data_IF_209852061134
#
_entry.id   IF_209852061134
#
_cell.length_a   1.000
_cell.length_b   1.000
_cell.length_c   1.000
_cell.angle_alpha   90.00
_cell.angle_beta   90.00
_cell.angle_gamma   90.00
#
_symmetry.space_group_name_H-M   'P 1'
#
loop_
_entity.id
_entity.type
_entity.pdbx_description
1 polymer ?
#
# COMPACT_ATOMS: atom_id res chain seq x y z
N UNK A 1 -21.79 44.25 12.51
CA UNK A 1 -21.49 43.75 11.88
C UNK A 1 -20.68 42.71 12.43
N UNK A 2 -21.08 41.00 12.21
CA UNK A 2 -20.29 39.91 12.93
C UNK A 2 -19.38 39.15 11.94
N UNK A 3 -18.09 39.41 11.58
CA UNK A 3 -17.46 38.47 10.69
C UNK A 3 -17.17 37.35 11.46
N UNK A 4 -17.85 36.40 10.12
CA UNK A 4 -17.60 35.17 10.43
C UNK A 4 -16.54 34.57 9.33
N UNK A 5 -15.52 34.15 10.49
CA UNK A 5 -14.42 33.01 10.50
C UNK A 5 -14.34 32.13 10.02
N UNK A 6 -14.27 32.12 8.30
CA UNK A 6 -14.86 30.22 7.80
C UNK A 6 -13.33 29.76 7.68
N UNK A 7 -13.58 29.13 9.10
CA UNK A 7 -12.49 28.04 8.97
C UNK A 7 -12.41 27.47 7.50
N UNK A 8 -10.96 26.86 7.10
CA UNK A 8 -10.64 26.09 6.17
C UNK A 8 -10.31 25.04 6.80
N UNK A 9 -11.34 24.00 6.10
CA UNK A 9 -11.34 22.84 6.72
C UNK A 9 -9.73 21.87 6.19
N UNK A 10 -9.37 21.33 7.06
CA UNK A 10 -7.69 21.09 6.03
C UNK A 10 -7.99 20.10 5.37
N UNK A 11 -7.99 20.11 3.73
CA UNK A 11 -7.73 19.36 2.82
C UNK A 11 -6.82 17.79 2.65
N UNK A 12 -6.63 16.93 2.82
CA UNK A 12 -6.20 15.53 2.83
C UNK A 12 -5.27 15.93 1.38
N UNK A 13 -3.60 15.61 1.58
CA UNK A 13 -3.02 16.51 0.32
C UNK A 13 -3.27 15.25 -0.75
N UNK A 14 -2.70 16.07 -1.92
CA UNK A 14 -3.27 15.64 -3.25
C UNK A 14 -1.41 14.48 -3.39
N UNK A 15 -1.71 13.43 -4.49
CA UNK A 15 -0.60 12.84 -5.16
C UNK A 15 0.37 13.77 -5.52
N UNK A 16 -0.08 15.17 -6.49
CA UNK A 16 1.35 15.70 -6.84
C UNK A 16 1.93 16.89 -5.95
N UNK A 17 0.90 17.42 -4.56
CA UNK A 17 1.55 17.90 -3.64
C UNK A 17 2.20 16.90 -2.68
N UNK A 18 2.34 15.60 -2.34
CA UNK A 18 2.95 14.79 -1.85
C UNK A 18 4.25 14.23 -2.46
N UNK A 19 4.13 14.28 -3.79
CA UNK A 19 5.62 14.28 -4.77
C UNK A 19 6.57 14.98 -5.04
N UNK A 20 5.83 16.46 -4.83
CA UNK A 20 6.66 17.69 -4.72
C UNK A 20 7.12 18.04 -2.92
N UNK A 21 6.59 17.59 -2.12
CA UNK A 21 7.24 17.50 -0.70
C UNK A 21 8.40 16.03 -0.40
N UNK A 22 8.17 15.20 -1.13
CA UNK A 22 8.50 14.47 -0.89
C UNK A 22 10.51 14.35 -1.48
N UNK A 23 10.33 15.18 -2.77
CA UNK A 23 11.52 15.58 -3.60
C UNK A 23 12.15 16.48 -2.94
N UNK A 24 11.33 17.35 -2.49
CA UNK A 24 12.13 18.26 -1.42
C UNK A 24 12.26 18.08 -0.17
N UNK A 25 12.09 17.45 0.96
CA UNK A 25 12.29 16.78 2.35
C UNK A 25 12.60 15.67 2.38
N UNK A 26 12.76 14.61 1.41
CA UNK A 26 12.77 13.30 1.54
C UNK A 26 11.77 12.42 2.31
N UNK A 27 11.91 11.26 1.54
CA UNK A 27 10.69 10.11 1.96
C UNK A 27 10.16 10.27 3.53
N UNK A 28 11.26 10.40 4.29
CA UNK A 28 11.43 9.91 5.98
C UNK A 28 11.05 11.43 6.29
N UNK A 29 11.09 12.14 6.05
CA UNK A 29 10.38 13.35 6.76
C UNK A 29 8.88 13.61 6.07
N UNK A 30 8.51 13.54 5.10
CA UNK A 30 7.00 13.56 4.60
C UNK A 30 6.58 12.30 5.37
N UNK A 31 7.24 11.26 6.01
CA UNK A 31 6.57 10.12 6.41
C UNK A 31 6.14 10.41 8.02
N UNK A 32 7.18 11.06 8.55
CA UNK A 32 7.06 11.34 10.12
C UNK A 32 5.89 12.27 9.87
N UNK A 33 5.82 13.49 9.05
CA UNK A 33 4.77 14.47 9.15
C UNK A 33 3.45 13.79 8.63
N UNK A 34 3.23 13.18 7.81
CA UNK A 34 2.20 12.41 7.91
C UNK A 34 1.10 11.43 8.69
N UNK A 35 2.26 11.03 9.86
CA UNK A 35 2.11 10.29 10.96
C UNK A 35 1.10 11.35 12.16
N UNK A 36 1.66 12.65 12.28
CA UNK A 36 1.28 13.33 12.92
C UNK A 36 -0.65 13.33 13.19
N UNK A 37 -1.10 14.07 13.68
CA UNK A 37 -2.35 14.15 14.37
C UNK A 37 -3.71 12.88 14.17
N UNK A 38 -2.98 12.06 14.96
CA UNK A 38 -3.64 10.34 15.08
C UNK A 38 -3.25 9.90 13.39
N UNK A 39 -1.92 10.25 12.82
CA UNK A 39 -1.79 9.43 11.37
C UNK A 39 -3.09 9.86 10.29
N UNK A 40 -4.18 10.31 10.49
CA UNK A 40 -5.12 10.72 9.45
C UNK A 40 -4.69 10.95 8.27
N UNK A 41 -3.91 11.81 7.84
CA UNK A 41 -2.78 11.56 6.69
C UNK A 41 -2.38 10.14 6.06
N UNK A 42 -1.34 9.98 6.95
CA UNK A 42 -1.38 8.77 6.68
C UNK A 42 -1.78 7.39 6.15
N UNK A 43 -3.37 7.49 7.00
CA UNK A 43 -4.58 6.31 6.89
C UNK A 43 -4.84 6.51 5.64
N UNK A 44 -5.06 8.32 5.00
CA UNK A 44 -5.28 8.54 3.93
C UNK A 44 -4.59 7.94 2.44
N UNK A 45 -3.31 7.96 2.95
CA UNK A 45 -2.26 7.91 1.50
C UNK A 45 -2.75 6.60 1.17
N UNK A 46 -2.86 5.34 2.30
CA UNK A 46 -2.65 4.14 2.56
C UNK A 46 -4.33 3.92 1.71
N UNK A 47 -5.48 4.41 2.06
CA UNK A 47 -6.89 4.59 1.41
C UNK A 47 -6.64 4.43 0.02
N UNK A 48 -5.94 5.39 -0.42
CA UNK A 48 -5.42 5.80 -2.13
C UNK A 48 -5.01 5.04 -2.70
N UNK A 49 -3.89 4.39 -1.69
CA UNK A 49 -3.04 3.50 -2.64
C UNK A 49 -3.57 2.13 -2.96
N UNK A 50 -4.16 1.31 -1.79
CA UNK A 50 -5.06 -0.12 -1.76
C UNK A 50 -6.19 0.40 -3.19
N UNK A 51 -6.90 1.66 -3.30
CA UNK A 51 -7.21 1.34 -4.84
C UNK A 51 -7.08 1.28 -5.86
N UNK A 52 -5.63 1.37 -5.65
CA UNK A 52 -4.57 1.26 -7.11
C UNK A 52 -4.33 1.83 -8.20
N UNK A 53 -4.47 3.41 -7.90
CA UNK A 53 -4.37 4.50 -8.58
C UNK A 53 -2.73 4.35 -9.14
N UNK A 54 -2.45 4.94 -10.36
CA UNK A 54 -1.25 5.03 -10.26
C UNK A 54 -0.17 6.05 -10.05
N UNK A 55 -1.05 6.88 -9.83
CA UNK A 55 -0.30 8.08 -9.08
C UNK A 55 -0.24 7.79 -7.89
N UNK A 56 -1.00 7.33 -7.08
CA UNK A 56 -0.79 7.07 -5.78
C UNK A 56 -0.21 5.34 -5.42
N UNK A 57 0.28 4.87 -6.29
CA UNK A 57 1.09 3.22 -6.56
C UNK A 57 2.19 4.05 -6.23
N UNK A 58 2.82 5.62 -7.45
CA UNK A 58 3.91 6.08 -7.26
C UNK A 58 4.31 6.75 -6.27
N UNK A 59 3.33 7.56 -5.41
CA UNK A 59 3.46 7.72 -4.28
C UNK A 59 4.15 6.59 -3.43
N UNK A 60 3.60 5.39 -3.24
CA UNK A 60 4.13 4.43 -2.54
C UNK A 60 5.45 4.24 -3.06
N UNK A 61 5.76 4.37 -4.12
CA UNK A 61 7.70 3.86 -4.53
C UNK A 61 8.20 4.93 -4.11
N UNK A 62 7.63 6.21 -4.01
CA UNK A 62 8.90 7.15 -3.73
C UNK A 62 8.21 7.41 -1.75
N UNK A 63 7.74 6.75 -1.47
CA UNK A 63 7.88 6.60 0.09
C UNK A 63 8.69 5.55 0.71
N UNK A 64 8.50 4.34 0.15
CA UNK A 64 9.72 3.40 -0.17
C UNK A 64 10.98 3.38 1.15
N UNK A 65 11.75 4.05 0.60
CA UNK A 65 13.36 4.09 0.49
C UNK A 65 13.34 4.85 2.37
N UNK A 66 12.04 5.71 2.81
CA UNK A 66 12.17 6.48 4.01
C UNK A 66 11.38 6.04 4.88
N UNK A 67 10.72 4.80 4.91
CA UNK A 67 9.62 3.77 5.52
C UNK A 67 10.82 3.42 6.09
N UNK A 68 10.14 2.91 7.65
CA UNK A 68 10.69 2.15 8.86
C UNK A 68 9.70 0.86 9.14
N UNK A 69 9.90 0.00 9.78
CA UNK A 69 9.17 -0.78 11.00
C UNK A 69 7.50 -0.98 10.30
N UNK A 70 6.86 -0.37 11.42
CA UNK A 70 5.21 0.42 10.99
C UNK A 70 4.42 0.91 9.78
N UNK A 71 5.53 1.59 8.90
CA UNK A 71 5.23 2.54 7.97
C UNK A 71 5.63 1.67 6.86
N UNK A 72 6.49 0.96 6.97
CA UNK A 72 7.16 0.03 5.67
C UNK A 72 5.88 -1.84 5.77
N UNK A 73 5.51 -2.10 6.57
CA UNK A 73 4.57 -2.76 7.12
C UNK A 73 3.01 -2.49 6.40
N UNK A 74 2.64 -1.25 6.77
CA UNK A 74 1.31 -0.70 6.22
C UNK A 74 1.76 -0.50 5.22
N UNK A 75 2.91 0.18 4.51
CA UNK A 75 2.69 0.78 3.25
C UNK A 75 2.77 -0.84 1.84
N UNK A 76 3.67 -1.81 2.77
CA UNK A 76 3.31 -3.45 1.99
C UNK A 76 2.25 -3.72 1.84
N UNK A 77 1.36 -3.47 3.18
CA UNK A 77 0.11 -3.88 3.19
C UNK A 77 -0.85 -3.00 1.90
N UNK A 78 -0.60 -2.07 1.84
CA UNK A 78 -1.72 -1.19 1.17
C UNK A 78 -1.34 -1.62 -0.32
N UNK A 79 0.02 -1.18 -0.45
CA UNK A 79 0.18 -2.03 -2.15
C UNK A 79 0.18 -2.94 -2.65
N UNK A 80 -0.71 -4.23 -1.29
CA UNK A 80 -0.80 -5.75 -1.41
C UNK A 80 -1.90 -5.77 -1.87
N UNK A 81 -3.11 -4.95 -1.22
CA UNK A 81 -4.98 -4.76 -1.54
C UNK A 81 -4.95 -4.07 -2.74
N UNK A 82 -3.96 -3.69 -3.23
CA UNK A 82 -3.70 -2.66 -4.65
C UNK A 82 -3.99 -3.88 -6.04
N UNK A 83 -3.34 -4.91 -5.53
CA UNK A 83 -3.55 -6.23 -6.48
C UNK A 83 -4.79 -6.53 -7.24
N UNK A 84 -5.48 -6.67 -6.76
CA UNK A 84 -7.11 -7.18 -7.42
C UNK A 84 -7.35 -5.95 -8.62
N UNK A 85 -6.99 -4.27 -8.16
CA UNK A 85 -7.77 -3.57 -8.77
C UNK A 85 -6.89 -2.73 -9.56
N UNK A 86 -5.21 -3.23 -9.78
CA UNK A 86 -4.13 -2.63 -10.78
C UNK A 86 -3.14 -3.29 -10.93
N UNK A 87 -3.21 -4.70 -11.25
CA UNK A 87 -1.96 -5.97 -10.82
C UNK A 87 -0.73 -5.23 -11.56
N UNK A 88 -1.03 -4.60 -12.44
CA UNK A 88 0.17 -4.14 -14.08
C UNK A 88 0.84 -2.91 -12.83
N UNK A 89 0.14 -1.79 -12.11
CA UNK A 89 0.32 -1.02 -11.96
C UNK A 89 1.78 -1.21 -10.72
N UNK A 90 0.90 -2.63 -9.91
CA UNK A 90 1.49 -2.63 -8.47
C UNK A 90 2.68 -3.44 -9.17
N UNK A 91 2.32 -4.33 -10.04
CA UNK A 91 3.71 -5.21 -10.12
C UNK A 91 4.91 -4.03 -10.76
N UNK A 92 4.56 -3.04 -11.92
CA UNK A 92 5.37 -2.33 -11.81
C UNK A 92 6.78 -1.93 -10.88
N UNK A 93 5.99 -1.48 -9.45
CA UNK A 93 6.34 -0.49 -8.44
C UNK A 93 6.80 -1.78 -7.74
N UNK A 94 6.88 -2.86 -7.82
CA UNK A 94 8.07 -4.08 -7.05
C UNK A 94 9.27 -3.73 -7.63
N UNK A 95 10.48 -4.13 -6.13
CA UNK A 95 11.76 -4.01 -6.79
C UNK A 95 11.99 -5.18 -6.58
N UNK A 96 12.91 -5.85 -8.34
CA UNK A 96 13.28 -6.64 -8.61
C UNK A 96 14.67 -7.49 -7.64
N UNK A 97 15.17 -6.36 -7.50
CA UNK A 97 16.19 -6.07 -5.82
C UNK A 97 15.76 -6.92 -4.63
N UNK A 98 14.80 -7.20 -4.63
CA UNK A 98 14.27 -7.66 -3.04
C UNK A 98 14.36 -6.71 -2.06
N UNK A 99 14.69 -5.60 -2.01
CA UNK A 99 14.77 -3.99 -1.39
C UNK A 99 13.40 -4.03 -0.88
N UNK A 100 13.37 -4.26 0.62
CA UNK A 100 12.02 -3.69 1.37
C UNK A 100 11.71 -2.03 1.14
N UNK A 101 10.28 -1.94 1.88
CA UNK A 101 8.85 -3.03 1.89
C UNK A 101 8.49 -3.85 0.68
N UNK A 102 8.87 -2.93 -0.42
CA UNK A 102 7.67 -3.33 -2.12
C UNK A 102 8.78 -3.95 -2.74
N UNK A 103 9.40 -5.57 -1.55
CA UNK A 103 9.78 -6.42 -2.82
C UNK A 103 8.72 -7.58 -3.00
N UNK A 104 8.64 -8.31 -4.04
CA UNK A 104 7.83 -9.58 -4.21
C UNK A 104 7.53 -10.53 -3.06
N UNK A 105 8.64 -10.80 -2.60
CA UNK A 105 8.78 -12.11 -1.58
C UNK A 105 7.75 -10.95 -0.07
N UNK A 106 7.72 -9.54 0.12
CA UNK A 106 6.68 -9.20 0.65
C UNK A 106 5.29 -8.77 0.56
N UNK A 107 4.82 -7.82 -0.82
CA UNK A 107 3.85 -7.48 -1.25
C UNK A 107 3.10 -8.57 -1.92
N UNK A 108 3.67 -9.44 -2.28
CA UNK A 108 2.71 -10.79 -2.85
C UNK A 108 3.04 -11.88 -1.83
N UNK A 109 3.32 -11.88 -0.37
CA UNK A 109 3.10 -12.94 0.49
C UNK A 109 2.22 -12.81 1.50
N UNK A 110 1.12 -11.57 1.34
CA UNK A 110 -0.47 -11.77 1.81
C UNK A 110 -0.11 -11.39 3.09
N UNK A 111 0.62 -10.08 3.19
CA UNK A 111 0.93 -9.34 4.52
C UNK A 111 0.04 -8.63 5.47
N UNK A 112 -1.09 -9.84 5.56
CA UNK A 112 -2.05 -9.20 5.85
C UNK A 112 -2.59 -9.69 7.49
N UNK A 113 -2.69 -9.11 8.55
CA UNK A 113 -2.87 -8.95 9.98
C UNK A 113 -4.26 -8.65 10.27
N UNK A 114 -5.09 -7.70 9.65
CA UNK A 114 -6.06 -7.53 10.26
C UNK A 114 -6.97 -7.36 9.25
N UNK A 115 -7.58 -8.49 8.69
CA UNK A 115 -8.04 -8.96 7.70
C UNK A 115 -9.42 -10.24 7.95
N UNK A 116 -10.61 -10.17 7.65
CA UNK A 116 -11.48 -11.28 8.36
C UNK A 116 -10.78 -12.40 7.38
N UNK A 117 -11.43 -13.58 7.35
CA UNK A 117 -11.17 -15.32 6.78
C UNK A 117 -12.14 -14.53 5.44
N UNK A 118 -13.09 -13.96 5.43
CA UNK A 118 -14.11 -14.13 4.12
C UNK A 118 -13.54 -12.87 3.25
N UNK A 119 -12.95 -11.58 3.42
CA UNK A 119 -12.54 -10.86 2.89
C UNK A 119 -11.01 -11.24 2.33
N UNK A 120 -10.38 -12.12 3.62
CA UNK A 120 -9.44 -13.04 2.82
C UNK A 120 -9.53 -13.73 1.90
N UNK A 121 -10.22 -15.15 2.08
CA UNK A 121 -10.48 -15.55 0.43
C UNK A 121 -10.96 -15.13 -0.51
N UNK A 122 -11.51 -13.81 -0.84
CA UNK A 122 -12.22 -12.73 -1.68
C UNK A 122 -10.82 -12.34 -2.03
N UNK A 123 -10.14 -11.55 -1.60
CA UNK A 123 -8.81 -10.99 -1.98
C UNK A 123 -7.99 -11.98 -2.67
N UNK A 124 -8.12 -13.27 -2.27
CA UNK A 124 -7.11 -14.22 -3.04
C UNK A 124 -7.96 -14.27 -4.38
N UNK A 125 -9.47 -15.06 -4.26
CA UNK A 125 -9.74 -15.50 -5.83
C UNK A 125 -9.55 -13.83 -6.62
N UNK A 126 -10.23 -12.44 -6.12
CA UNK A 126 -9.77 -11.45 -7.36
C UNK A 126 -8.74 -11.08 -7.49
N UNK A 127 -7.43 -11.43 -6.43
CA UNK A 127 -5.96 -10.98 -6.93
C UNK A 127 -5.68 -11.82 -7.96
N UNK A 128 -6.00 -12.92 -8.01
CA UNK A 128 -5.28 -14.29 -8.95
C UNK A 128 -6.40 -14.36 -10.34
N UNK A 129 -7.46 -13.79 -10.36
CA UNK A 129 -7.87 -13.41 -11.51
C UNK A 129 -7.72 -12.14 -12.20
N UNK A 130 -7.06 -11.30 -11.32
CA UNK A 130 -6.18 -9.94 -11.43
C UNK A 130 -5.05 -10.06 -12.51
N UNK A 131 -4.42 -11.09 -11.67
CA UNK A 131 -2.86 -11.34 -11.73
C UNK A 131 -2.81 -12.15 -13.76
N UNK A 132 -3.63 -13.13 -13.69
CA UNK A 132 -3.46 -13.84 -14.50
C UNK A 132 -3.37 -13.13 -16.03
N UNK A 133 -4.01 -12.47 -16.02
CA UNK A 133 -3.97 -10.79 -17.10
C UNK A 133 -3.05 -10.18 -17.69
N UNK A 134 -2.01 -10.40 -16.29
CA UNK A 134 -0.77 -9.82 -16.72
C UNK A 134 0.49 -10.59 -17.13
N UNK A 135 1.19 -10.28 -18.05
CA UNK A 135 2.50 -11.40 -18.19
C UNK A 135 3.39 -11.54 -17.46
N UNK A 136 3.61 -10.39 -16.73
CA UNK A 136 4.55 -10.62 -15.34
C UNK A 136 4.45 -11.24 -14.20
N UNK A 137 3.41 -11.74 -14.29
CA UNK A 137 2.70 -11.92 -12.72
C UNK A 137 3.26 -13.16 -11.96
N UNK A 138 3.71 -14.17 -13.07
CA UNK A 138 3.60 -15.52 -12.45
C UNK A 138 5.09 -15.69 -10.91
N UNK A 139 5.79 -14.69 -10.70
CA UNK A 139 6.67 -14.70 -9.50
C UNK A 139 5.79 -14.46 -8.23
N UNK A 140 4.20 -13.17 -8.70
CA UNK A 140 3.58 -12.61 -7.66
C UNK A 140 2.74 -13.63 -7.07
N UNK A 141 1.81 -14.40 -7.99
CA UNK A 141 1.14 -15.67 -8.03
C UNK A 141 1.85 -17.28 -7.44
N UNK A 142 3.23 -17.17 -7.91
CA UNK A 142 3.74 -18.02 -7.09
C UNK A 142 4.28 -17.75 -5.83
N UNK A 143 4.14 -16.28 -5.38
CA UNK A 143 4.62 -16.20 -3.83
C UNK A 143 2.86 -16.45 -3.48
N UNK A 144 2.15 -16.19 -3.76
CA UNK A 144 0.70 -15.86 -2.77
C UNK A 144 0.49 -17.55 -2.94
N UNK A 145 1.15 -18.84 -3.49
CA UNK A 145 0.33 -19.79 -3.24
C UNK A 145 1.21 -20.63 -2.00
N UNK A 146 2.55 -20.52 -2.86
CA UNK A 146 3.50 -20.96 -1.94
C UNK A 146 3.15 -20.52 -0.23
N UNK A 147 2.82 -19.16 -0.43
CA UNK A 147 2.55 -18.42 1.08
C UNK A 147 1.36 -19.27 2.01
N UNK A 148 0.00 -19.55 1.08
CA UNK A 148 -1.17 -20.27 1.47
C UNK A 148 -0.54 -21.68 1.81
N UNK A 149 0.56 -22.26 0.95
CA UNK A 149 0.40 -23.71 1.11
C UNK A 149 1.62 -24.07 2.09
N UNK A 150 2.11 -23.11 2.82
CA UNK A 150 2.78 -23.14 4.43
C UNK A 150 2.30 -22.53 5.05
N UNK A 151 0.99 -22.09 5.45
CA UNK A 151 0.01 -21.55 6.01
C UNK A 151 -0.07 -22.63 6.98
N UNK A 152 -0.33 -22.62 8.38
CA UNK A 152 -1.03 -23.72 9.14
C UNK A 152 -2.41 -23.23 9.40
N UNK A 153 -3.16 -23.05 8.58
CA UNK A 153 -4.19 -22.43 8.36
C UNK A 153 -4.27 -20.63 8.68
N UNK A 154 -5.11 -20.40 8.14
CA UNK A 154 -5.88 -18.91 8.85
C UNK A 154 -5.83 -18.81 9.86
N UNK A 155 -5.09 -17.81 11.37
CA UNK A 155 -5.86 -17.61 12.69
C UNK A 155 -6.28 -16.48 12.39
N UNK A 156 -7.21 -16.30 12.91
CA UNK A 156 -8.45 -14.95 13.31
C UNK A 156 -7.60 -14.44 14.80
N UNK A 157 -6.64 -13.19 14.64
CA UNK A 157 -6.28 -12.66 16.27
C UNK A 157 -8.28 -12.51 16.64
N UNK A 158 -8.28 -13.01 18.03
CA UNK A 158 -9.10 -12.77 18.39
C UNK A 158 -9.21 -11.43 19.35
#
# INVERSE_FOLDING_TARGET
>A
MLSSWAYAVPQPPSSAQLVTQIQKNGAKSVIAKLYTDDEKEWLYVLEKIEKGNDDWLKIASLLAPGSDADSAESLATAVAMAIPHNPSGVLAILNHENILPLSTDVVCALPFYSITRPQFNQYIVDSIQALYKVAASKSCIDTMVNTLGRSNGFKEDN
#
